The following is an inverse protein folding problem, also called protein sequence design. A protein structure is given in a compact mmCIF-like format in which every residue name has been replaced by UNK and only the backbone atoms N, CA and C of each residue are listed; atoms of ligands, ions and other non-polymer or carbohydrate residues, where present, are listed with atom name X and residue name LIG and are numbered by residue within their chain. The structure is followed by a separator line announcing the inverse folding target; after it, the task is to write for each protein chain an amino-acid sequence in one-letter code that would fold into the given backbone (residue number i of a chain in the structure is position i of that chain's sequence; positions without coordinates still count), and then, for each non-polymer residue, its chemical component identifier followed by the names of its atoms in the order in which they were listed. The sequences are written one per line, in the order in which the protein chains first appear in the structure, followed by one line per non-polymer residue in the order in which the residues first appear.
data_IF_041567683932
#
_entry.id   IF_041567683932
#
_cell.length_a   1.000
_cell.length_b   1.000
_cell.length_c   1.000
_cell.angle_alpha   90.00
_cell.angle_beta   90.00
_cell.angle_gamma   90.00
#
_symmetry.space_group_name_H-M   'P 1'
#
loop_
_entity.id
_entity.type
_entity.pdbx_description
1 polymer ?
#
# COMPACT_ATOMS: atom_id res chain seq x y z
N UNK A 1 -10.26 -4.68 -84.85
CA UNK A 1 -9.70 -3.82 -84.88
C UNK A 1 -10.54 -2.75 -83.60
N UNK A 2 -9.73 -2.70 -82.45
CA UNK A 2 -8.30 -2.33 -82.17
C UNK A 2 -8.18 -2.66 -80.97
N UNK A 3 -7.34 -3.60 -80.26
CA UNK A 3 -6.05 -3.19 -79.45
C UNK A 3 -5.93 -2.15 -78.44
N UNK A 4 -6.20 -2.69 -77.07
CA UNK A 4 -5.49 -2.31 -76.43
C UNK A 4 -5.18 -3.31 -74.74
N UNK A 5 -4.21 -4.10 -74.59
CA UNK A 5 -3.33 -4.78 -73.27
C UNK A 5 -2.44 -3.42 -73.15
N UNK A 6 -1.88 -3.56 -71.90
CA UNK A 6 -2.15 -4.20 -69.96
C UNK A 6 -2.23 -3.12 -69.04
N UNK A 7 -2.43 -3.99 -68.07
CA UNK A 7 -1.45 -3.85 -67.20
C UNK A 7 -1.75 -4.50 -66.11
N UNK A 8 -1.19 -5.29 -65.29
CA UNK A 8 -0.93 -6.06 -63.48
C UNK A 8 -0.90 -5.21 -62.49
N UNK A 9 -1.30 -5.94 -61.62
CA UNK A 9 -1.12 -5.01 -60.27
C UNK A 9 -1.21 -6.26 -59.18
N UNK A 10 -0.93 -7.04 -58.64
CA UNK A 10 -0.70 -7.62 -57.67
C UNK A 10 -0.36 -6.68 -56.33
N UNK A 11 -1.36 -6.91 -55.14
CA UNK A 11 -0.98 -6.81 -53.82
C UNK A 11 -2.11 -7.00 -52.60
N UNK A 12 -1.98 -8.19 -52.25
CA UNK A 12 -1.48 -8.50 -51.08
C UNK A 12 -3.10 -8.45 -50.39
N UNK A 13 -3.13 -9.45 -48.90
CA UNK A 13 -4.11 -9.52 -47.75
C UNK A 13 -2.95 -9.24 -47.08
N UNK A 14 -3.33 -7.96 -46.25
CA UNK A 14 -2.77 -7.52 -45.09
C UNK A 14 -2.96 -7.87 -44.26
N UNK A 15 -3.03 -9.73 -43.35
CA UNK A 15 -3.02 -10.12 -41.94
C UNK A 15 -1.75 -9.51 -41.32
N UNK A 16 -2.22 -8.24 -40.32
CA UNK A 16 -1.94 -8.06 -39.40
C UNK A 16 -1.84 -8.76 -38.24
N UNK A 17 -1.35 -9.43 -37.99
CA UNK A 17 -0.78 -10.50 -36.88
C UNK A 17 -0.56 -9.61 -36.03
N UNK A 18 -1.51 -9.18 -34.01
CA UNK A 18 -1.02 -8.59 -33.37
C UNK A 18 -0.55 -10.03 -33.19
N UNK A 19 0.86 -9.65 -32.63
CA UNK A 19 1.97 -10.68 -31.93
C UNK A 19 1.93 -9.32 -30.51
N UNK A 20 0.90 -9.68 -29.47
CA UNK A 20 0.98 -9.39 -28.14
C UNK A 20 1.57 -10.44 -27.72
N UNK A 21 2.91 -10.01 -27.33
CA UNK A 21 4.27 -10.46 -26.73
C UNK A 21 3.63 -11.73 -25.83
N UNK A 22 4.16 -13.02 -26.52
CA UNK A 22 4.12 -14.60 -25.79
C UNK A 22 4.78 -14.67 -24.62
N UNK A 23 5.59 -13.90 -24.93
CA UNK A 23 7.30 -13.92 -23.96
C UNK A 23 6.73 -13.62 -22.28
N UNK A 24 6.45 -12.70 -21.82
CA UNK A 24 5.86 -12.43 -20.60
C UNK A 24 5.43 -13.42 -19.37
N UNK A 25 4.52 -14.26 -20.33
CA UNK A 25 3.44 -15.27 -19.34
C UNK A 25 4.44 -16.65 -18.96
N UNK A 26 5.31 -17.16 -19.66
CA UNK A 26 6.46 -18.21 -19.48
C UNK A 26 7.35 -17.97 -18.33
N UNK A 27 7.48 -16.75 -17.63
CA UNK A 27 8.68 -16.32 -16.42
C UNK A 27 7.48 -16.10 -15.31
N UNK A 28 6.82 -15.98 -15.06
CA UNK A 28 5.63 -15.56 -13.92
C UNK A 28 5.69 -17.19 -13.12
N UNK A 29 5.93 -18.22 -13.94
CA UNK A 29 5.40 -19.77 -12.60
C UNK A 29 6.86 -20.14 -11.76
N UNK A 30 8.23 -19.52 -11.59
CA UNK A 30 9.03 -19.65 -10.85
C UNK A 30 9.38 -18.59 -9.97
N UNK A 31 8.28 -17.46 -9.94
CA UNK A 31 8.67 -16.36 -8.78
C UNK A 31 8.18 -16.55 -7.50
N UNK A 32 9.22 -16.41 -6.45
CA UNK A 32 8.32 -16.75 -5.22
C UNK A 32 7.22 -15.29 -4.58
N UNK A 33 6.08 -16.59 -4.27
CA UNK A 33 4.52 -15.82 -4.09
C UNK A 33 5.17 -15.02 -2.99
N UNK A 34 4.31 -13.50 -3.07
CA UNK A 34 4.29 -12.66 -1.83
C UNK A 34 2.76 -12.10 -1.50
N UNK A 35 2.36 -12.35 -0.05
CA UNK A 35 1.60 -11.31 0.18
C UNK A 35 1.82 -9.93 0.81
N UNK A 36 1.05 -9.23 0.38
CA UNK A 36 1.28 -8.22 0.66
C UNK A 36 0.12 -7.17 1.21
N UNK A 37 -0.26 -6.79 2.80
CA UNK A 37 -0.83 -5.70 2.96
C UNK A 37 -1.30 -4.55 2.40
N UNK A 38 -2.69 -4.55 1.72
CA UNK A 38 -2.72 -3.21 0.85
C UNK A 38 -3.91 -2.67 1.18
N UNK A 39 -3.70 -1.52 2.13
CA UNK A 39 -4.97 -0.71 2.33
C UNK A 39 -5.35 0.31 1.38
N UNK A 40 -5.01 0.57 0.31
CA UNK A 40 -5.34 1.69 -0.71
C UNK A 40 -4.12 3.22 -0.28
N UNK A 41 -3.99 3.17 0.96
CA UNK A 41 -2.74 4.19 1.04
C UNK A 41 -1.64 4.05 1.00
N UNK A 42 -0.61 5.29 0.81
CA UNK A 42 0.29 5.26 0.06
C UNK A 42 1.83 4.42 0.40
N UNK A 43 1.91 4.15 1.37
CA UNK A 43 2.52 2.95 2.65
C UNK A 43 2.55 1.88 1.61
N UNK A 44 1.14 1.67 1.87
CA UNK A 44 0.99 -0.15 1.21
C UNK A 44 1.16 -0.05 -0.31
N UNK A 45 0.70 1.30 -1.19
CA UNK A 45 1.29 0.89 -2.15
C UNK A 45 2.33 1.21 -2.70
N UNK A 46 3.69 2.06 -2.10
CA UNK A 46 5.11 1.83 -2.06
C UNK A 46 5.55 0.56 -1.64
N UNK A 47 4.77 -0.34 -0.49
CA UNK A 47 5.21 -1.40 -0.57
C UNK A 47 5.13 -2.71 -1.37
N UNK A 48 3.61 -2.26 -1.99
CA UNK A 48 3.49 -3.82 -3.26
C UNK A 48 4.52 -2.95 -4.54
N UNK A 49 4.77 -2.27 -4.60
CA UNK A 49 5.69 -2.08 -5.94
C UNK A 49 7.61 -2.48 -5.00
N UNK A 50 7.79 -2.21 -3.92
CA UNK A 50 8.82 -2.47 -3.51
C UNK A 50 9.36 -4.21 -3.52
N UNK A 51 7.97 -4.75 -3.48
CA UNK A 51 7.67 -6.24 -3.48
C UNK A 51 7.87 -6.50 -5.06
N UNK A 52 7.27 -5.80 -5.95
CA UNK A 52 7.31 -6.11 -7.15
C UNK A 52 8.68 -5.98 -7.62
N UNK A 53 9.00 -4.93 -7.00
CA UNK A 53 10.40 -4.62 -7.90
C UNK A 53 11.82 -5.61 -7.17
N UNK A 54 11.47 -6.12 -6.00
CA UNK A 54 12.24 -7.48 -5.36
C UNK A 54 11.96 -8.98 -5.64
N UNK A 55 10.65 -8.57 -7.34
CA UNK A 55 10.90 -9.68 -7.84
C UNK A 55 9.63 -10.55 -7.61
N UNK A 56 8.86 -10.59 -6.23
CA UNK A 56 7.99 -11.41 -6.06
C UNK A 56 6.40 -11.54 -7.19
N UNK A 57 5.83 -12.21 -7.14
CA UNK A 57 4.62 -12.81 -7.58
C UNK A 57 3.51 -12.38 -6.49
N UNK A 58 2.62 -11.36 -6.88
CA UNK A 58 2.12 -10.70 -5.40
C UNK A 58 0.35 -11.10 -5.42
N UNK A 59 0.43 -11.27 -4.15
CA UNK A 59 -0.86 -11.50 -3.70
C UNK A 59 -1.71 -10.37 -2.50
N UNK A 60 -2.67 -9.95 -2.78
CA UNK A 60 -2.85 -8.66 -1.91
C UNK A 60 -4.32 -9.05 -0.84
N UNK A 61 -3.76 -8.54 -0.10
CA UNK A 61 -4.65 -8.74 1.55
C UNK A 61 -5.14 -7.42 2.09
N UNK A 62 -6.74 -7.06 1.20
CA UNK A 62 -7.23 -5.72 2.21
C UNK A 62 -8.06 -5.91 3.28
N UNK A 63 -8.14 -5.03 4.04
CA UNK A 63 -9.16 -5.31 5.37
C UNK A 63 -10.19 -3.96 5.85
N UNK A 64 -11.56 -4.10 5.90
CA UNK A 64 -12.61 -3.53 6.30
C UNK A 64 -12.57 -4.33 7.53
N UNK A 65 -12.44 -2.84 9.10
CA UNK A 65 -12.86 -2.99 9.77
C UNK A 65 -14.00 -2.09 10.47
N UNK A 66 -14.61 -1.37 9.89
CA UNK A 66 -15.68 -0.12 10.04
C UNK A 66 -14.70 1.16 10.39
N UNK A 67 -13.60 1.36 9.52
CA UNK A 67 -12.96 2.78 9.49
C UNK A 67 -13.91 3.41 8.38
N UNK A 68 -13.94 4.89 9.20
CA UNK A 68 -14.72 6.00 8.21
C UNK A 68 -14.71 5.99 6.85
N UNK A 69 -13.46 5.53 6.51
CA UNK A 69 -13.01 5.76 5.00
C UNK A 69 -12.82 4.54 4.01
N UNK A 70 -13.24 3.49 4.79
CA UNK A 70 -13.27 2.07 4.44
C UNK A 70 -13.59 2.05 2.68
N UNK A 71 -14.76 2.88 1.87
CA UNK A 71 -15.03 2.75 0.73
C UNK A 71 -14.01 3.20 -0.15
N UNK A 72 -13.19 4.47 0.27
CA UNK A 72 -12.19 4.88 -0.60
C UNK A 72 -11.04 4.09 -0.63
N UNK A 73 -10.89 3.67 0.61
CA UNK A 73 -9.50 2.63 0.97
C UNK A 73 -9.40 1.42 -0.15
N UNK A 74 -10.63 0.69 -0.25
CA UNK A 74 -11.22 -0.36 -0.72
C UNK A 74 -11.33 -0.15 -2.65
N UNK A 75 -11.53 1.13 -2.93
CA UNK A 75 -11.72 1.37 -4.18
C UNK A 75 -9.88 1.67 -4.63
N UNK A 76 -9.41 2.24 -3.64
CA UNK A 76 -7.74 2.79 -4.18
C UNK A 76 -7.23 1.06 -4.29
N UNK A 77 -7.31 0.36 -2.91
CA UNK A 77 -6.54 -0.79 -3.31
C UNK A 77 -7.10 -1.77 -4.48
N UNK A 78 -7.98 -1.49 -4.68
CA UNK A 78 -8.88 -2.56 -6.13
C UNK A 78 -8.07 -1.68 -7.54
N UNK A 79 -7.79 -0.42 -7.53
CA UNK A 79 -7.25 0.32 -8.59
C UNK A 79 -5.66 -0.36 -8.26
N UNK A 80 -5.01 -0.34 -7.77
CA UNK A 80 -3.31 -0.73 -7.49
C UNK A 80 -3.45 -2.05 -7.42
N UNK A 81 -4.80 -3.15 -7.15
CA UNK A 81 -4.53 -4.12 -8.10
C UNK A 81 -4.18 -4.62 -9.35
N UNK A 82 -5.14 -3.61 -10.04
CA UNK A 82 -5.27 -3.59 -11.59
C UNK A 82 -4.17 -2.92 -12.28
N UNK A 83 -3.71 -2.10 -11.82
CA UNK A 83 -2.83 -1.32 -11.83
C UNK A 83 -1.16 -2.29 -11.97
N UNK A 84 -0.95 -2.97 -10.87
CA UNK A 84 0.11 -3.76 -10.63
C UNK A 84 -0.57 -5.35 -11.56
N UNK A 85 -1.53 -5.24 -12.07
CA UNK A 85 -2.13 -6.60 -12.69
C UNK A 85 -2.08 -8.02 -11.91
N UNK A 86 -2.32 -7.65 -10.60
CA UNK A 86 -2.56 -8.87 -9.47
C UNK A 86 -3.87 -8.95 -10.26
N UNK A 87 -4.13 -10.67 -10.61
CA UNK A 87 -5.07 -11.36 -10.68
C UNK A 87 -6.28 -11.34 -9.64
N UNK A 88 -7.75 -11.28 -9.96
CA UNK A 88 -8.71 -11.17 -9.32
C UNK A 88 -8.67 -12.38 -7.95
N UNK A 89 -8.45 -13.47 -8.40
CA UNK A 89 -8.53 -14.34 -7.16
C UNK A 89 -7.05 -14.47 -5.89
N UNK A 90 -6.19 -13.05 -6.48
CA UNK A 90 -5.13 -13.60 -5.42
C UNK A 90 -5.28 -11.87 -4.83
N UNK A 91 -6.54 -11.24 -4.70
CA UNK A 91 -6.89 -10.07 -4.19
C UNK A 91 -7.85 -10.66 -2.82
N UNK A 92 -7.50 -10.72 -1.71
CA UNK A 92 -8.32 -11.34 -1.21
C UNK A 92 -9.16 -9.89 0.17
N UNK A 93 -10.06 -9.77 -0.05
CA UNK A 93 -10.98 -8.78 1.00
C UNK A 93 -11.30 -8.85 2.03
N UNK A 94 -11.04 -8.87 3.46
CA UNK A 94 -11.55 -9.59 4.60
C UNK A 94 -12.16 -8.68 5.40
N UNK A 95 -13.68 -8.96 6.10
CA UNK A 95 -14.08 -7.98 6.98
C UNK A 95 -13.48 -8.34 8.44
N UNK A 96 -12.92 -7.28 8.99
CA UNK A 96 -12.82 -7.89 10.45
C UNK A 96 -13.47 -6.71 11.58
N UNK A 97 -14.80 -6.50 11.54
CA UNK A 97 -15.94 -6.17 12.24
C UNK A 97 -15.42 -6.46 14.35
N UNK A 98 -14.75 -7.27 14.30
CA UNK A 98 -14.54 -7.61 15.64
C UNK A 98 -13.86 -6.62 16.42
N UNK A 99 -12.42 -5.88 15.41
CA UNK A 99 -12.16 -4.54 16.07
C UNK A 99 -12.82 -3.69 15.72
N UNK A 100 -14.06 -3.36 15.79
CA UNK A 100 -15.04 -2.57 15.59
C UNK A 100 -15.57 -2.70 16.92
N UNK A 101 -15.83 -3.49 17.34
CA UNK A 101 -16.81 -4.44 18.28
C UNK A 101 -15.85 -4.27 19.52
N UNK A 102 -14.61 -4.35 19.74
CA UNK A 102 -13.68 -4.15 20.64
C UNK A 102 -13.79 -2.65 20.97
N UNK A 103 -13.62 -1.56 19.77
CA UNK A 103 -13.95 -0.25 20.29
C UNK A 103 -12.27 0.27 20.64
N UNK A 104 -12.01 1.64 21.58
CA UNK A 104 -11.39 2.39 22.34
C UNK A 104 -10.38 2.60 21.06
N UNK A 105 -10.60 3.32 20.03
CA UNK A 105 -10.44 4.03 18.94
C UNK A 105 -11.27 4.83 17.97
N UNK A 106 -10.52 6.07 17.67
CA UNK A 106 -10.98 7.04 17.07
C UNK A 106 -11.61 6.69 15.97
N UNK A 107 -10.62 5.81 14.75
CA UNK A 107 -11.33 5.05 14.08
C UNK A 107 -12.10 3.93 13.85
N UNK A 108 -12.56 3.65 14.85
CA UNK A 108 -13.53 2.59 15.05
C UNK A 108 -14.72 2.99 15.96
N UNK A 109 -14.26 4.08 16.73
CA UNK A 109 -15.62 4.15 17.80
C UNK A 109 -15.88 5.53 17.45
N UNK A 110 -17.30 5.59 16.97
CA UNK A 110 -17.97 6.58 16.30
C UNK A 110 -18.19 7.76 17.34
N UNK A 111 -18.23 7.44 18.90
CA UNK A 111 -18.24 8.66 20.04
C UNK A 111 -17.13 9.68 20.31
N UNK A 112 -16.07 8.94 19.43
CA UNK A 112 -14.07 9.71 19.45
C UNK A 112 -14.09 10.15 17.88
N UNK A 113 -14.03 11.88 18.11
CA UNK A 113 -13.43 12.50 16.74
C UNK A 113 -11.72 12.24 16.76
N UNK A 114 -12.14 12.31 15.25
CA UNK A 114 -10.77 12.22 14.79
C UNK A 114 -10.16 13.19 14.74
N UNK A 115 -8.94 13.93 15.72
CA UNK A 115 -8.60 15.32 15.68
C UNK A 115 -7.71 15.44 15.00
N UNK A 116 -7.30 17.03 14.73
CA UNK A 116 -6.61 17.96 13.81
C UNK A 116 -4.90 16.82 13.97
N UNK A 117 -4.19 17.66 12.91
CA UNK A 117 -2.98 16.91 13.15
C UNK A 117 -2.07 17.75 14.23
N UNK A 118 -1.56 17.64 15.10
CA UNK A 118 -0.18 18.47 16.05
C UNK A 118 1.13 18.29 15.56
N UNK A 119 1.76 18.59 14.36
CA UNK A 119 2.73 17.92 13.84
C UNK A 119 4.01 18.67 14.72
N UNK A 120 3.63 19.84 15.93
CA UNK A 120 4.26 20.45 16.52
C UNK A 120 4.17 19.54 18.23
N UNK A 121 3.53 18.55 18.65
CA UNK A 121 3.17 18.07 19.63
C UNK A 121 4.03 17.15 20.23
N UNK A 122 4.96 17.25 21.41
CA UNK A 122 5.83 16.19 22.23
C UNK A 122 5.04 15.48 22.75
N UNK A 123 4.51 14.30 22.33
CA UNK A 123 3.69 13.12 22.81
C UNK A 123 4.35 11.57 22.72
N UNK A 124 5.32 10.75 24.15
CA UNK A 124 4.64 9.39 24.33
C UNK A 124 3.82 9.43 24.50
N UNK A 125 2.72 9.78 23.60
CA UNK A 125 1.16 9.35 24.30
C UNK A 125 0.68 8.51 23.34
N UNK A 126 -0.01 7.71 23.42
CA UNK A 126 -0.48 6.46 22.30
C UNK A 126 -1.92 7.59 21.63
N UNK A 127 -2.03 7.81 20.23
CA UNK A 127 -2.90 8.27 19.74
C UNK A 127 -4.33 7.83 19.96
N UNK A 128 -5.17 8.81 19.61
CA UNK A 128 -6.83 8.03 19.74
C UNK A 128 -6.99 7.50 18.47
N UNK A 129 -6.57 7.44 17.90
CA UNK A 129 -6.03 6.53 16.02
C UNK A 129 -5.66 5.13 16.31
N UNK A 130 -5.13 4.69 17.18
CA UNK A 130 -4.86 3.12 17.65
C UNK A 130 -5.57 2.54 17.94
N UNK A 131 -5.80 1.34 17.32
CA UNK A 131 -6.42 0.20 17.06
C UNK A 131 -5.82 -0.89 18.61
N UNK A 132 -6.45 -1.15 19.19
CA UNK A 132 -5.49 -1.60 20.14
C UNK A 132 -5.05 -3.48 19.70
N UNK A 133 -3.98 -3.63 19.60
CA UNK A 133 -3.56 -5.11 18.78
C UNK A 133 -3.74 -5.59 17.73
N UNK A 134 -3.91 -4.10 16.34
CA UNK A 134 -4.69 -4.29 15.14
C UNK A 134 -3.76 -5.25 14.18
N UNK A 135 -2.29 -4.52 13.91
CA UNK A 135 -1.24 -5.16 13.28
C UNK A 135 -1.56 -6.75 13.58
N UNK A 136 -1.33 -7.46 14.97
CA UNK A 136 -1.33 -8.57 15.24
C UNK A 136 -2.28 -9.35 14.12
N UNK A 137 -4.02 -8.80 14.28
CA UNK A 137 -4.70 -9.61 13.73
C UNK A 137 -4.84 -9.45 12.41
N UNK A 138 -3.95 -8.15 11.50
CA UNK A 138 -3.77 -8.57 9.86
C UNK A 138 -2.63 -9.11 9.66
N UNK A 139 -1.67 -9.18 10.53
CA UNK A 139 -0.66 -10.36 9.95
C UNK A 139 -0.90 -11.60 10.29
N UNK A 140 -1.64 -11.95 11.23
CA UNK A 140 -2.33 -13.20 11.55
C UNK A 140 -2.97 -13.99 10.33
N UNK A 141 -3.93 -12.89 9.94
CA UNK A 141 -4.54 -13.07 8.46
C UNK A 141 -3.49 -13.35 7.44
N UNK A 142 -3.09 -12.19 7.15
CA UNK A 142 -1.83 -12.66 5.58
C UNK A 142 -0.86 -13.37 5.99
N UNK A 143 -0.39 -14.02 7.33
CA UNK A 143 0.09 -15.33 7.34
C UNK A 143 -0.40 -16.77 6.68
N UNK A 144 -1.92 -16.17 7.46
CA UNK A 144 -2.74 -17.50 6.93
C UNK A 144 -2.99 -17.55 5.44
N UNK A 145 -3.09 -16.30 5.00
CA UNK A 145 -2.95 -16.85 3.06
C UNK A 145 -1.78 -16.82 2.61
N UNK A 146 -1.09 -16.28 3.00
CA UNK A 146 0.73 -16.39 2.55
C UNK A 146 0.61 -18.15 2.49
N UNK A 147 0.55 -18.93 3.67
CA UNK A 147 0.50 -20.19 3.70
C UNK A 147 -0.42 -21.41 2.75
N UNK A 148 -1.35 -20.79 2.56
CA UNK A 148 -2.40 -21.30 1.86
C UNK A 148 -2.40 -21.06 0.36
N UNK A 149 -1.28 -20.04 0.09
CA UNK A 149 -1.31 -20.21 -1.69
C UNK A 149 0.87 -20.36 -1.59
N UNK A 150 1.04 -21.06 -0.65
CA UNK A 150 2.80 -21.25 -0.87
C UNK A 150 3.40 -19.91 -1.48
N UNK A 151 2.95 -18.96 -0.18
CA UNK A 151 4.05 -17.43 -0.65
C UNK A 151 4.72 -17.63 0.45
N UNK A 152 5.94 -17.18 -0.30
CA UNK A 152 7.61 -17.15 0.65
C UNK A 152 7.48 -15.58 1.84
N UNK A 153 6.59 -14.78 1.74
CA UNK A 153 6.79 -13.48 2.62
C UNK A 153 5.31 -13.05 2.50
N UNK A 154 5.31 -12.17 3.70
CA UNK A 154 4.29 -11.12 4.17
C UNK A 154 5.02 -9.87 4.16
N UNK A 155 4.46 -9.26 3.14
CA UNK A 155 4.85 -7.68 3.35
C UNK A 155 3.83 -6.44 4.14
N UNK A 156 4.33 -5.98 5.08
CA UNK A 156 3.67 -4.56 5.64
C UNK A 156 4.20 -3.06 5.16
N UNK A 157 3.47 -2.29 5.37
CA UNK A 157 4.12 -0.92 5.08
C UNK A 157 3.81 -0.22 6.32
N UNK A 158 4.71 -0.47 6.79
CA UNK A 158 4.81 -0.10 8.84
C UNK A 158 6.06 0.58 8.56
N UNK A 159 6.40 1.70 9.23
CA UNK A 159 7.19 2.87 9.18
C UNK A 159 7.93 4.13 10.67
N UNK A 160 8.41 4.33 10.33
CA UNK A 160 9.42 4.87 11.80
C UNK A 160 8.20 5.97 12.57
N UNK A 161 7.86 6.61 11.61
CA UNK A 161 6.85 7.70 12.51
C UNK A 161 5.70 7.25 13.51
N UNK A 162 5.25 5.91 13.07
CA UNK A 162 4.35 5.21 14.00
C UNK A 162 5.30 4.57 15.33
N UNK A 163 6.13 5.14 15.66
CA UNK A 163 6.85 4.02 16.60
C UNK A 163 6.55 4.90 17.56
N UNK A 164 6.21 6.53 17.81
CA UNK A 164 6.09 6.76 19.00
C UNK A 164 4.63 7.11 19.74
N UNK A 165 3.29 6.35 18.40
CA UNK A 165 2.53 5.90 19.08
C UNK A 165 1.79 4.21 19.46
N UNK A 166 2.47 3.68 18.34
CA UNK A 166 2.17 2.06 17.76
C UNK A 166 3.27 1.01 18.49
N UNK A 167 2.42 0.92 19.56
CA UNK A 167 3.61 -0.26 20.17
C UNK A 167 3.78 -2.12 18.87
N UNK A 168 2.49 -1.75 18.56
CA UNK A 168 2.09 -3.17 17.01
C UNK A 168 3.04 -2.34 15.67
N UNK A 169 3.75 -1.16 15.54
CA UNK A 169 4.75 -0.65 14.47
C UNK A 169 5.89 -1.27 14.86
N UNK A 170 6.76 -1.32 15.82
CA UNK A 170 8.11 -1.52 16.41
C UNK A 170 8.59 -2.61 15.48
N UNK A 171 9.96 -2.25 15.32
CA UNK A 171 10.82 -3.54 14.96
C UNK A 171 11.26 -4.94 15.48
N UNK A 172 11.06 -4.77 17.02
CA UNK A 172 10.79 -5.60 18.32
C UNK A 172 9.79 -6.33 18.17
N UNK A 173 8.16 -6.15 17.79
CA UNK A 173 7.35 -6.55 17.65
C UNK A 173 6.87 -7.10 16.38
N UNK A 174 7.63 -6.66 15.01
CA UNK A 174 7.86 -7.62 14.06
C UNK A 174 8.95 -8.48 13.87
N UNK A 175 9.87 -8.82 14.42
CA UNK A 175 10.96 -9.69 14.99
C UNK A 175 10.44 -11.12 15.86
N UNK A 176 9.72 -10.65 16.96
CA UNK A 176 8.73 -11.42 17.93
C UNK A 176 7.51 -12.17 17.12
N UNK A 177 6.90 -11.30 15.58
CA UNK A 177 5.51 -12.09 15.36
C UNK A 177 6.50 -12.83 14.14
N UNK A 178 7.56 -12.83 13.73
CA UNK A 178 8.00 -14.02 12.62
C UNK A 178 8.66 -15.18 13.26
N UNK A 179 9.08 -14.98 14.93
CA UNK A 179 8.90 -15.85 15.24
C UNK A 179 7.90 -16.74 15.80
N UNK A 180 7.20 -16.21 15.82
CA UNK A 180 5.76 -17.42 16.57
C UNK A 180 5.07 -17.75 14.70
N UNK A 181 5.79 -16.73 13.91
CA UNK A 181 5.46 -17.42 12.44
C UNK A 181 6.33 -19.20 12.36
N UNK A 182 7.22 -19.01 12.36
CA UNK A 182 8.06 -19.78 12.37
C UNK A 182 8.15 -20.92 13.38
N UNK A 183 7.20 -21.37 14.15
CA UNK A 183 6.85 -22.17 15.08
C UNK A 183 5.42 -22.51 14.79
N UNK A 184 4.98 -21.47 14.07
CA UNK A 184 3.37 -22.03 13.85
C UNK A 184 2.82 -22.34 13.04
N UNK A 185 3.45 -22.01 11.77
CA UNK A 185 3.54 -22.46 10.21
C UNK A 185 3.72 -24.04 10.29
N UNK A 186 3.43 -24.89 9.56
CA UNK A 186 4.22 -25.89 8.80
C UNK A 186 5.51 -26.21 8.99
N UNK A 187 5.71 -27.25 8.79
CA UNK A 187 7.57 -27.29 9.41
C UNK A 187 8.03 -27.08 8.19
N UNK A 188 7.66 -27.25 7.00
CA UNK A 188 8.34 -27.25 5.33
C UNK A 188 7.70 -25.04 5.02
N UNK A 189 6.79 -24.83 5.63
CA UNK A 189 6.66 -23.60 5.35
C UNK A 189 7.89 -22.61 6.39
N UNK A 190 8.24 -21.46 5.11
CA UNK A 190 8.70 -20.33 5.62
C UNK A 190 8.50 -19.26 5.11
N UNK A 191 7.95 -18.45 6.05
CA UNK A 191 7.72 -17.16 5.20
C UNK A 191 8.21 -15.85 6.29
N UNK A 192 8.78 -15.40 5.66
CA UNK A 192 9.50 -13.78 6.23
C UNK A 192 8.09 -12.77 6.35
N UNK A 193 8.56 -12.12 7.54
CA UNK A 193 7.53 -11.07 7.12
C UNK A 193 8.51 -9.53 7.63
N UNK A 194 8.27 -9.27 6.01
CA UNK A 194 9.06 -8.00 5.54
C UNK A 194 8.47 -6.35 6.08
N UNK A 195 9.12 -5.82 6.31
CA UNK A 195 8.88 -4.19 6.93
C UNK A 195 9.96 -3.49 6.25
N UNK A 196 9.71 -3.38 4.95
CA UNK A 196 10.74 -2.65 3.83
C UNK A 196 11.20 -1.04 4.32
N UNK A 197 10.07 -0.61 5.04
CA UNK A 197 10.02 0.98 5.44
C UNK A 197 9.73 1.34 6.75
N UNK A 198 10.19 0.11 7.81
CA UNK A 198 10.66 0.16 9.37
C UNK A 198 11.06 1.35 10.06
N UNK A 199 12.32 1.57 9.57
CA UNK A 199 13.32 2.82 9.87
C UNK A 199 13.23 4.32 9.05
N UNK A 200 12.07 4.03 7.86
CA UNK A 200 11.92 5.44 7.02
C UNK A 200 11.32 6.23 7.50
N UNK A 201 11.17 7.64 7.04
CA UNK A 201 10.23 8.77 7.13
C UNK A 201 9.21 7.95 5.99
N UNK A 202 7.74 9.15 6.13
CA UNK A 202 7.43 9.22 5.17
C UNK A 202 7.48 9.76 4.01
N UNK A 203 9.09 10.83 3.84
CA UNK A 203 9.22 11.52 2.85
C UNK A 203 9.89 10.53 2.11
N UNK A 204 11.14 9.49 2.81
CA UNK A 204 12.01 8.64 2.12
C UNK A 204 10.88 7.72 1.88
N UNK A 205 9.88 7.03 2.35
CA UNK A 205 8.38 6.09 1.44
C UNK A 205 8.08 7.24 0.27
N UNK A 206 8.07 8.61 0.35
CA UNK A 206 7.40 9.35 -1.10
C UNK A 206 8.40 9.39 -1.73
N UNK A 207 10.03 9.48 -1.31
CA UNK A 207 10.93 9.45 -2.98
C UNK A 207 10.59 8.44 -3.08
N UNK A 208 10.76 6.97 -2.35
CA UNK A 208 11.23 5.82 -3.12
C UNK A 208 10.20 5.24 -3.92
N UNK A 209 8.51 5.55 -3.43
CA UNK A 209 7.61 5.34 -4.41
C UNK A 209 7.41 5.77 -5.31
N UNK A 210 8.31 7.33 -5.14
CA UNK A 210 8.31 8.23 -6.67
C UNK A 210 9.57 7.67 -7.82
N UNK A 211 10.20 6.75 -7.39
CA UNK A 211 11.49 6.16 -7.87
C UNK A 211 11.30 4.94 -8.59
N UNK A 212 10.42 4.43 -7.86
CA UNK A 212 9.43 3.05 -8.13
C UNK A 212 8.24 3.56 -9.26
N UNK A 213 8.07 4.47 -9.15
CA UNK A 213 6.93 4.86 -10.57
C UNK A 213 5.54 4.17 -9.74
N UNK A 214 5.40 4.43 -8.38
CA UNK A 214 3.87 4.65 -7.62
C UNK A 214 3.00 5.76 -8.11
N UNK A 215 2.12 5.29 -8.82
CA UNK A 215 0.63 6.35 -9.18
C UNK A 215 -0.14 7.01 -7.73
N UNK A 216 0.74 7.86 -7.25
CA UNK A 216 -0.25 8.34 -5.69
C UNK A 216 -1.32 8.81 -5.96
N UNK A 217 -1.76 9.25 -7.39
CA UNK A 217 -3.52 9.57 -7.38
C UNK A 217 -4.39 8.59 -7.11
N UNK A 218 -3.84 6.84 -7.25
CA UNK A 218 -4.52 5.93 -7.44
C UNK A 218 -4.68 5.55 -5.58
N UNK A 219 -4.04 6.45 -4.99
CA UNK A 219 -3.95 5.88 -3.09
C UNK A 219 -4.99 6.91 -2.26
N UNK A 220 -5.20 6.71 -1.05
CA UNK A 220 -5.82 7.59 -0.44
C UNK A 220 -5.21 7.48 1.38
N UNK A 221 -5.29 8.47 1.73
CA UNK A 221 -4.46 8.55 3.23
C UNK A 221 -5.20 9.43 4.13
N UNK A 222 -6.45 9.80 3.89
CA UNK A 222 -7.30 10.67 4.94
C UNK A 222 -8.27 9.60 5.81
N UNK A 223 -8.04 10.02 6.40
CA UNK A 223 -9.14 9.28 7.51
C UNK A 223 -10.31 9.87 7.92
N UNK A 224 -10.68 11.00 7.61
CA UNK A 224 -12.02 12.01 7.77
C UNK A 224 -12.51 11.96 6.59
N UNK A 225 -12.22 12.38 5.27
CA UNK A 225 -13.52 11.74 4.22
C UNK A 225 -13.18 11.16 3.22
N UNK A 226 -14.00 10.88 2.21
CA UNK A 226 -13.60 9.92 1.24
C UNK A 226 -13.60 11.26 -0.28
N UNK A 227 -14.20 11.84 -0.77
CA UNK A 227 -13.42 12.60 -1.78
C UNK A 227 -13.82 14.30 -1.40
N UNK A 228 -13.34 15.27 -1.67
CA UNK A 228 -11.91 15.23 -1.52
C UNK A 228 -11.09 15.16 -0.28
N UNK A 229 -9.75 14.63 0.13
CA UNK A 229 -9.13 14.31 1.50
C UNK A 229 -9.40 15.75 2.23
N UNK A 230 -9.27 15.65 3.66
CA UNK A 230 -9.45 16.78 4.46
C UNK A 230 -8.63 17.86 4.68
N UNK A 231 -7.10 17.38 4.62
CA UNK A 231 -5.98 18.11 4.29
C UNK A 231 -5.38 18.26 5.78
N UNK A 232 -6.74 18.08 6.84
CA UNK A 232 -6.17 18.70 8.26
C UNK A 232 -5.43 17.27 8.96
N UNK A 233 -6.61 16.37 8.87
CA UNK A 233 -6.01 15.52 10.18
C UNK A 233 -4.57 14.76 9.75
N UNK A 234 -4.26 14.25 10.70
CA UNK A 234 -2.72 13.53 10.81
C UNK A 234 -2.34 12.76 9.61
N UNK A 235 -2.66 11.86 8.35
CA UNK A 235 -2.42 11.32 7.46
C UNK A 235 -2.68 12.01 6.39
N UNK A 236 -3.27 13.29 6.54
CA UNK A 236 -3.11 14.05 5.55
C UNK A 236 -2.00 15.03 5.40
N UNK A 237 -1.60 15.04 6.76
CA UNK A 237 -0.70 16.59 6.88
C UNK A 237 0.56 15.84 7.39
N UNK A 238 0.99 14.38 7.09
CA UNK A 238 2.41 13.39 6.85
C UNK A 238 2.54 13.14 5.41
N UNK A 239 1.37 13.29 4.89
CA UNK A 239 1.48 13.09 3.44
C UNK A 239 1.58 14.27 2.48
N UNK A 240 0.54 15.16 2.89
CA UNK A 240 1.11 16.63 2.46
C UNK A 240 2.79 17.32 2.66
N UNK A 241 2.97 16.94 3.95
CA UNK A 241 4.31 17.30 4.06
C UNK A 241 5.42 16.42 3.14
N UNK A 242 5.44 15.27 3.06
CA UNK A 242 6.26 14.31 2.62
C UNK A 242 6.36 14.71 1.39
N UNK A 243 5.41 15.22 0.21
CA UNK A 243 5.60 15.63 -1.05
C UNK A 243 5.72 16.84 -1.19
N UNK A 244 5.77 17.59 -0.09
CA UNK A 244 6.10 19.03 0.14
C UNK A 244 7.75 19.33 0.34
N UNK A 245 8.30 18.30 0.76
CA UNK A 245 9.93 18.08 0.77
C UNK A 245 10.52 17.70 0.24
N UNK A 246 10.02 16.79 -1.31
CA UNK A 246 10.43 16.43 -2.01
C UNK A 246 10.16 17.55 -3.29
N UNK A 247 9.32 18.68 -3.34
CA UNK A 247 9.18 19.88 -4.21
C UNK A 247 7.97 18.90 -4.80
N UNK A 248 7.46 18.19 -4.68
CA UNK A 248 6.42 16.77 -5.53
C UNK A 248 5.01 18.05 -5.02
N UNK A 249 4.19 18.27 -5.84
CA UNK A 249 2.47 18.36 -6.01
C UNK A 249 2.04 16.74 -5.49
N UNK A 250 1.11 16.72 -4.44
CA UNK A 250 0.50 15.52 -4.09
C UNK A 250 -0.17 15.38 -5.28
N UNK A 251 -0.39 14.27 -6.05
CA UNK A 251 -1.69 14.19 -7.12
C UNK A 251 -2.89 14.17 -6.56
N UNK A 252 -3.37 13.79 -5.27
CA UNK A 252 -4.81 13.55 -5.28
C UNK A 252 -5.38 15.77 -4.58
N UNK A 253 -6.65 15.49 -4.61
CA UNK A 253 -7.95 16.37 -4.11
C UNK A 253 -7.00 16.34 -2.28
N UNK A 254 -7.63 17.68 -1.81
CA UNK A 254 -7.51 18.07 -0.68
C UNK A 254 -8.61 19.07 -0.50
N UNK A 255 -9.55 19.50 0.45
CA UNK A 255 -10.25 20.54 0.95
C UNK A 255 -9.49 21.59 1.14
N UNK A 256 -8.69 21.20 2.26
CA UNK A 256 -7.66 22.50 2.80
C UNK A 256 -6.24 21.69 2.05
N UNK A 257 -5.62 22.15 1.94
CA UNK A 257 -3.77 22.56 1.40
C UNK A 257 -3.04 23.07 2.11
N UNK A 258 -2.60 22.93 3.43
CA UNK A 258 -1.93 23.34 4.26
C UNK A 258 -0.28 23.22 3.66
N UNK A 259 0.46 24.34 4.18
CA UNK A 259 1.92 23.74 4.07
C UNK A 259 2.68 23.52 5.54
N UNK A 260 2.72 22.40 5.29
CA UNK A 260 3.61 21.42 6.72
C UNK A 260 4.64 21.31 6.86
N UNK A 261 5.44 21.99 5.81
CA UNK A 261 7.00 22.57 5.56
C UNK A 261 7.77 23.52 6.86
N UNK A 262 7.00 23.87 7.82
CA UNK A 262 7.05 24.99 8.45
C UNK A 262 9.18 24.73 8.80
N UNK A 263 9.27 26.68 9.00
CA UNK A 263 10.81 26.95 8.74
C UNK A 263 11.82 25.52 9.36
N UNK A 264 12.98 25.30 8.69
CA UNK A 264 14.04 24.53 8.99
C UNK A 264 13.54 23.06 9.90
N UNK A 265 14.34 22.33 9.02
CA UNK A 265 14.76 20.72 10.02
C UNK A 265 15.63 20.65 10.74
N UNK A 266 15.89 20.57 11.91
CA UNK A 266 16.98 20.86 12.39
C UNK A 266 18.11 19.63 12.42
N UNK A 267 18.00 18.81 11.46
CA UNK A 267 18.89 17.91 11.26
C UNK A 267 19.03 17.32 9.97
N UNK A 268 19.10 18.53 8.91
CA UNK A 268 19.34 19.13 7.72
C UNK A 268 20.95 19.33 7.47
N UNK A 269 21.83 19.55 8.45
CA UNK A 269 23.08 20.03 8.42
C UNK A 269 23.42 19.55 9.82
N UNK A 270 24.60 18.46 9.76
CA UNK A 270 25.75 17.94 10.23
C UNK A 270 26.33 16.92 9.98
#
# INVERSE_FOLDING_TARGET
MTDTEPTDTTDSVDRTDTEASTADRSDRSDRPGAVVLVSGGMDSATTAYEARERGYDLHFLHTSYGQNTETKERECAEALRDELGVPTDRFLHIETDHLARIGASSLTDASMAVEDADMDGEGDEIPSSYVPFRNANLLSMAVSYAEANDCEAVFVGAHSEDYSGYPDCRPEFFEAFERMVDVGTKPETTIDIVVPFVEDSKTDIAERGTELGVPYDLTWSCYREEAPACGTCDACAFRLQAFQRLGIEDPIEYEERPDYTGDEDPTAGV
#
